data_IF_381331354845
#
_entry.id   IF_381331354845
#
_cell.length_a   1.000
_cell.length_b   1.000
_cell.length_c   1.000
_cell.angle_alpha   90.00
_cell.angle_beta   90.00
_cell.angle_gamma   90.00
#
_symmetry.space_group_name_H-M   'P 1'
#
loop_
_entity.id
_entity.type
_entity.pdbx_description
1 polymer ?
#
# COMPACT_ATOMS: atom_id res chain seq x y z
N UNK A 1 50.44 -25.53 -10.73
CA UNK A 1 49.92 -24.60 -11.62
C UNK A 1 48.94 -23.66 -11.15
N UNK A 2 49.15 -22.85 -10.55
CA UNK A 2 48.36 -21.80 -9.62
C UNK A 2 47.54 -20.57 -10.68
N UNK A 3 46.31 -20.66 -11.26
CA UNK A 3 45.76 -19.66 -11.92
C UNK A 3 45.97 -18.29 -10.90
N UNK A 4 46.70 -17.67 -11.13
CA UNK A 4 46.26 -15.63 -10.90
C UNK A 4 45.07 -15.39 -11.24
N UNK A 5 43.89 -15.92 -10.32
CA UNK A 5 42.37 -15.02 -10.69
C UNK A 5 42.90 -13.71 -10.62
N UNK A 6 42.44 -12.89 -11.70
CA UNK A 6 42.60 -11.59 -11.72
C UNK A 6 41.57 -10.85 -10.73
N UNK A 7 42.33 -10.50 -9.61
CA UNK A 7 41.34 -10.02 -7.86
C UNK A 7 40.41 -8.81 -8.84
N UNK A 8 40.99 -8.32 -9.83
CA UNK A 8 40.17 -7.03 -10.22
C UNK A 8 39.02 -7.16 -10.85
N UNK A 9 39.02 -8.27 -11.71
CA UNK A 9 37.93 -9.05 -12.43
C UNK A 9 36.71 -9.29 -11.34
N UNK A 10 37.01 -9.67 -10.34
CA UNK A 10 36.34 -10.09 -9.41
C UNK A 10 35.68 -9.36 -8.51
N UNK A 11 36.60 -8.32 -8.11
CA UNK A 11 35.75 -6.35 -7.77
C UNK A 11 34.68 -6.09 -8.54
N UNK A 12 34.76 -6.23 -9.79
CA UNK A 12 34.08 -5.52 -10.51
C UNK A 12 32.88 -6.05 -10.56
N UNK A 13 32.83 -7.69 -11.17
CA UNK A 13 31.43 -7.95 -10.76
C UNK A 13 30.83 -8.15 -9.67
N UNK A 14 31.81 -8.17 -8.29
CA UNK A 14 30.80 -8.01 -7.36
C UNK A 14 30.04 -7.03 -6.73
N UNK A 15 31.18 -5.05 -7.25
CA UNK A 15 30.30 -4.03 -7.68
C UNK A 15 28.78 -3.88 -8.28
N UNK A 16 29.00 -4.67 -9.44
CA UNK A 16 27.97 -5.00 -10.80
C UNK A 16 26.76 -5.85 -10.05
N UNK A 17 26.44 -6.67 -9.22
CA UNK A 17 25.84 -7.75 -8.75
C UNK A 17 25.23 -7.10 -7.52
N UNK A 18 25.93 -6.14 -6.85
CA UNK A 18 25.71 -5.21 -5.32
C UNK A 18 24.57 -4.11 -6.24
N UNK A 19 24.84 -3.37 -7.25
CA UNK A 19 24.08 -2.69 -8.03
C UNK A 19 22.60 -3.27 -8.34
N UNK A 20 23.00 -3.91 -9.36
CA UNK A 20 21.76 -4.80 -9.52
C UNK A 20 20.59 -5.26 -8.54
N UNK A 21 21.66 -5.61 -7.75
CA UNK A 21 20.67 -6.74 -6.35
C UNK A 21 19.69 -4.89 -5.95
N UNK A 22 20.55 -4.24 -5.73
CA UNK A 22 19.73 -2.97 -5.00
C UNK A 22 18.93 -2.44 -5.61
N UNK A 23 18.91 -2.25 -6.84
CA UNK A 23 18.12 -1.77 -7.87
C UNK A 23 16.83 -2.33 -8.32
N UNK A 24 17.05 -3.99 -8.18
CA UNK A 24 15.66 -4.97 -8.04
C UNK A 24 15.27 -4.85 -6.81
N UNK A 25 15.92 -4.65 -5.90
CA UNK A 25 14.87 -4.10 -4.09
C UNK A 25 14.37 -3.04 -4.46
N UNK A 26 14.64 -2.12 -4.82
CA UNK A 26 13.93 -1.00 -4.97
C UNK A 26 12.67 -0.89 -6.22
N UNK A 27 12.76 -2.16 -7.28
CA UNK A 27 11.58 -1.95 -8.24
C UNK A 27 10.74 -2.97 -7.57
N UNK A 28 10.88 -3.81 -6.67
CA UNK A 28 10.08 -4.54 -6.05
C UNK A 28 9.58 -4.07 -5.00
N UNK A 29 9.54 -3.43 -4.36
CA UNK A 29 9.58 -2.15 -3.16
C UNK A 29 8.29 -1.20 -3.74
N UNK A 30 8.46 -0.46 -5.14
CA UNK A 30 8.07 -0.10 -5.49
C UNK A 30 6.59 0.12 -6.15
N UNK A 31 6.85 -1.53 -6.81
CA UNK A 31 5.25 -2.15 -7.46
C UNK A 31 4.65 -2.64 -6.00
N UNK A 32 5.13 -3.04 -5.03
CA UNK A 32 4.16 -2.87 -3.99
C UNK A 32 3.79 -2.24 -3.12
N UNK A 33 4.19 -1.04 -3.04
CA UNK A 33 3.81 0.36 -2.93
C UNK A 33 2.21 0.47 -3.92
N UNK A 34 2.60 0.52 -5.66
CA UNK A 34 1.60 0.76 -5.66
C UNK A 34 0.20 -0.05 -6.25
N UNK A 35 0.56 -1.31 -5.66
CA UNK A 35 -0.29 -2.21 -5.49
C UNK A 35 -1.27 -2.08 -4.35
N UNK A 36 -0.34 -1.66 -3.45
CA UNK A 36 -1.00 -1.05 -1.86
C UNK A 36 -1.92 0.47 -2.21
N UNK A 37 -1.78 1.03 -2.84
CA UNK A 37 -2.04 2.62 -3.32
C UNK A 37 -3.61 2.29 -3.59
N UNK A 38 -3.32 1.31 -5.20
CA UNK A 38 -4.69 0.75 -5.73
C UNK A 38 -5.79 0.09 -4.48
N UNK A 39 -5.11 -0.55 -3.94
CA UNK A 39 -6.14 -1.47 -2.48
C UNK A 39 -6.17 -0.46 -1.87
N UNK A 40 -5.71 0.09 -1.24
CA UNK A 40 -6.35 1.38 -0.26
C UNK A 40 -6.94 2.39 -0.98
N UNK A 41 -7.35 2.85 -1.92
CA UNK A 41 -8.09 2.98 -3.02
C UNK A 41 -9.31 2.69 -3.03
N UNK A 42 -9.34 1.53 -3.18
CA UNK A 42 -10.61 0.83 -3.05
C UNK A 42 -11.59 0.95 -1.61
N UNK A 43 -10.88 1.14 -1.28
CA UNK A 43 -11.75 1.72 0.00
C UNK A 43 -12.25 2.43 0.30
N UNK A 44 -11.61 3.94 -0.22
CA UNK A 44 -12.27 4.75 -0.80
C UNK A 44 -13.96 4.97 -1.42
N UNK A 45 -13.79 3.79 -2.15
CA UNK A 45 -15.29 3.44 -2.56
C UNK A 45 -16.57 3.44 -2.20
N UNK A 46 -16.55 2.75 -0.76
CA UNK A 46 -17.45 2.87 0.08
C UNK A 46 -17.55 4.27 1.10
N UNK A 47 -17.18 5.08 0.93
CA UNK A 47 -18.06 6.40 1.39
C UNK A 47 -19.39 7.02 0.45
N UNK A 48 -19.25 6.56 -0.62
CA UNK A 48 -20.15 7.09 -1.45
C UNK A 48 -21.54 5.93 -1.83
N UNK A 49 -20.56 4.58 -1.23
CA UNK A 49 -22.09 3.68 -1.56
C UNK A 49 -22.76 2.62 -0.37
N UNK A 50 -21.88 3.07 0.84
CA UNK A 50 -21.74 2.12 1.69
C UNK A 50 -23.10 3.27 2.68
N UNK A 51 -24.07 2.03 3.69
CA UNK A 51 -24.69 2.63 4.66
C UNK A 51 -23.97 2.38 5.65
N UNK A 52 -23.79 3.49 6.41
CA UNK A 52 -22.82 3.45 8.07
C UNK A 52 -23.54 3.19 9.06
N UNK A 53 -24.11 2.62 10.05
CA UNK A 53 -24.90 2.73 11.22
C UNK A 53 -24.89 4.38 11.99
N UNK A 54 -23.79 4.51 12.34
CA UNK A 54 -23.11 5.91 13.20
C UNK A 54 -22.62 6.73 11.61
N UNK A 55 -22.01 8.29 12.36
CA UNK A 55 -21.27 9.11 11.51
C UNK A 55 -20.07 9.17 12.03
N UNK A 56 -20.50 8.60 13.39
CA UNK A 56 -18.37 7.96 14.18
C UNK A 56 -17.90 7.18 13.32
N UNK A 57 -18.37 6.24 12.98
CA UNK A 57 -18.15 4.78 12.13
C UNK A 57 -17.81 5.44 10.52
N UNK A 58 -18.58 6.12 10.03
CA UNK A 58 -17.87 6.40 8.85
C UNK A 58 -16.87 7.36 8.69
N UNK A 59 -17.13 8.34 9.51
CA UNK A 59 -15.70 9.15 9.79
C UNK A 59 -14.59 8.36 10.38
N UNK A 60 -14.56 6.96 10.98
CA UNK A 60 -13.32 6.21 11.00
C UNK A 60 -13.06 5.62 10.03
N UNK A 61 -14.06 5.19 9.13
CA UNK A 61 -13.63 4.66 7.74
C UNK A 61 -13.05 5.60 7.06
N UNK A 62 -13.61 6.75 6.59
CA UNK A 62 -13.14 7.58 5.68
C UNK A 62 -11.53 8.14 6.10
N UNK A 63 -11.42 8.72 7.30
CA UNK A 63 -9.74 8.35 7.86
C UNK A 63 -8.98 7.57 8.02
N UNK A 64 -9.41 6.17 8.05
CA UNK A 64 -8.74 5.12 8.16
C UNK A 64 -8.58 4.94 6.91
N UNK A 65 -9.21 4.71 5.54
CA UNK A 65 -9.28 4.59 4.27
C UNK A 65 -8.24 5.46 3.61
N UNK A 66 -8.37 6.79 3.70
CA UNK A 66 -6.98 7.65 3.58
C UNK A 66 -5.92 7.49 3.86
N UNK A 67 -5.71 7.18 5.40
CA UNK A 67 -4.33 6.51 5.60
C UNK A 67 -3.52 5.52 5.27
N UNK A 68 -4.89 4.66 4.56
CA UNK A 68 -3.59 3.66 4.21
C UNK A 68 -3.79 3.23 3.03
N UNK A 69 -4.03 4.64 2.16
CA UNK A 69 -4.29 4.74 0.86
C UNK A 69 -2.83 6.00 0.80
N UNK A 70 -2.32 6.92 1.66
CA UNK A 70 -1.59 8.20 1.56
C UNK A 70 -0.52 7.72 1.92
N UNK A 71 0.11 6.29 2.94
CA UNK A 71 0.76 5.75 3.48
C UNK A 71 1.72 5.56 2.35
N UNK A 72 1.51 4.11 1.71
CA UNK A 72 2.19 3.38 0.18
C UNK A 72 2.42 4.36 -0.43
N UNK A 73 1.44 5.82 -0.99
CA UNK A 73 2.08 6.67 -1.77
C UNK A 73 3.48 7.63 -0.89
N UNK A 74 3.16 7.92 -0.16
CA UNK A 74 4.08 8.31 0.87
C UNK A 74 5.44 7.05 0.17
N UNK A 75 5.54 6.79 0.46
CA UNK A 75 6.76 5.70 0.27
C UNK A 75 7.21 5.29 -1.10
N UNK A 76 5.97 5.21 -1.95
CA UNK A 76 6.06 5.42 -3.42
C UNK A 76 7.31 6.61 -3.80
N UNK A 77 6.42 7.75 -3.43
CA UNK A 77 6.85 9.30 -3.92
C UNK A 77 8.55 9.20 -3.32
N UNK A 78 8.59 8.66 -1.95
CA UNK A 78 9.97 8.32 -1.27
C UNK A 78 10.77 7.88 -2.18
N UNK A 79 10.61 6.31 -2.35
CA UNK A 79 11.27 5.69 -3.35
C UNK A 79 12.07 6.24 -4.74
N UNK A 80 11.28 7.11 -5.19
CA UNK A 80 10.78 7.68 -6.94
C UNK A 80 11.71 8.88 -6.58
N UNK A 81 11.84 9.71 -5.21
CA UNK A 81 12.47 11.00 -5.33
C UNK A 81 14.20 10.73 -4.88
N UNK A 82 14.20 9.60 -4.36
CA UNK A 82 15.86 9.11 -3.60
C UNK A 82 17.19 9.36 -4.98
N UNK A 83 17.00 8.96 -6.39
CA UNK A 83 17.43 9.22 -6.76
C UNK A 83 18.03 10.38 -7.51
N UNK A 84 16.86 11.37 -6.89
CA UNK A 84 17.34 13.32 -7.31
C UNK A 84 18.14 13.87 -5.84
N UNK A 85 18.53 12.96 -4.51
CA UNK A 85 18.80 13.29 -3.78
C UNK A 85 20.67 14.05 -3.72
N UNK A 86 20.74 15.03 -3.24
CA UNK A 86 22.10 15.58 -3.42
C UNK A 86 22.94 14.34 -2.09
N UNK A 87 23.82 14.31 -2.38
CA UNK A 87 25.04 13.26 -1.52
C UNK A 87 24.98 13.65 0.00
N UNK A 88 24.87 15.09 0.24
CA UNK A 88 24.94 16.17 1.45
C UNK A 88 23.60 16.05 2.09
N UNK A 89 22.72 15.48 1.45
CA UNK A 89 21.18 15.72 1.95
C UNK A 89 20.87 14.41 2.46
N UNK A 90 21.60 13.34 1.72
CA UNK A 90 20.82 12.18 1.93
C UNK A 90 20.51 11.30 3.29
N UNK A 91 21.83 11.91 4.07
CA UNK A 91 21.35 11.48 5.96
C UNK A 91 20.12 11.95 6.09
N UNK A 92 19.63 13.66 6.33
CA UNK A 92 18.25 14.24 6.21
C UNK A 92 17.09 13.51 5.82
N UNK A 93 17.58 13.05 4.24
CA UNK A 93 16.55 12.14 3.65
C UNK A 93 16.44 10.88 4.16
N UNK A 94 17.34 9.83 4.46
CA UNK A 94 17.04 8.42 4.68
C UNK A 94 16.26 8.41 6.23
N UNK A 95 16.23 9.52 7.00
CA UNK A 95 15.77 9.84 8.82
C UNK A 95 14.37 10.13 8.49
N UNK A 96 14.34 10.97 7.59
CA UNK A 96 12.95 11.72 7.49
C UNK A 96 12.11 10.29 6.98
N UNK A 97 12.47 9.14 5.56
CA UNK A 97 12.04 7.90 5.03
C UNK A 97 11.96 7.05 6.63
N UNK A 98 12.94 7.04 7.51
CA UNK A 98 12.73 6.06 8.56
C UNK A 98 11.43 6.68 9.45
N UNK A 99 11.33 7.60 9.88
CA UNK A 99 10.26 8.12 10.71
C UNK A 99 9.05 8.23 9.81
N UNK A 100 9.04 8.59 8.73
CA UNK A 100 7.83 8.25 7.81
C UNK A 100 7.04 6.26 7.94
N UNK A 101 8.36 5.98 7.89
CA UNK A 101 8.14 4.27 7.95
C UNK A 101 7.63 4.20 9.10
N UNK A 102 8.73 4.13 9.92
CA UNK A 102 8.12 3.64 11.74
C UNK A 102 6.65 4.10 12.04
N UNK A 103 6.77 5.54 11.74
CA UNK A 103 4.72 6.04 12.44
C UNK A 103 3.93 5.90 11.74
N UNK A 104 4.11 5.18 10.37
CA UNK A 104 3.42 5.18 9.03
C UNK A 104 2.77 4.00 9.56
N UNK A 105 3.67 2.75 9.86
CA UNK A 105 3.45 1.54 10.05
C UNK A 105 2.54 0.99 10.90
N UNK A 106 2.91 1.84 12.11
CA UNK A 106 1.77 1.70 13.32
C UNK A 106 0.61 2.13 13.02
N UNK A 107 0.11 3.89 12.32
CA UNK A 107 -0.71 4.00 12.03
C UNK A 107 -1.24 3.32 10.75
N UNK A 108 -0.74 2.51 9.78
CA UNK A 108 -1.57 1.50 8.94
C UNK A 108 -2.20 0.39 9.52
N UNK A 109 -1.60 -0.11 10.68
CA UNK A 109 -2.18 -1.12 11.18
C UNK A 109 -3.22 -0.88 11.82
N UNK A 110 -3.28 0.17 12.52
CA UNK A 110 -4.55 0.83 13.52
C UNK A 110 -5.40 0.75 12.36
N UNK A 111 -5.40 1.97 11.47
CA UNK A 111 -6.06 2.11 10.08
C UNK A 111 -7.03 0.57 9.32
N UNK A 112 -6.58 -0.24 9.37
CA UNK A 112 -6.48 -1.67 9.01
C UNK A 112 -7.57 -2.42 9.89
N UNK A 113 -7.33 -2.35 11.24
CA UNK A 113 -8.35 -2.59 12.22
C UNK A 113 -9.11 -2.36 11.88
N UNK A 114 -9.19 -1.36 12.18
CA UNK A 114 -10.58 0.00 11.92
C UNK A 114 -11.30 -0.49 10.83
N UNK A 115 -10.73 -0.42 9.60
CA UNK A 115 -11.10 -0.35 8.43
C UNK A 115 -11.98 -1.97 8.65
N UNK A 116 -11.44 -3.08 8.81
CA UNK A 116 -11.77 -4.54 9.31
C UNK A 116 -12.82 -4.44 10.11
N UNK A 117 -12.78 -3.90 11.04
CA UNK A 117 -13.72 -3.90 12.23
C UNK A 117 -15.38 -3.37 11.65
N UNK A 118 -14.69 -2.40 10.91
CA UNK A 118 -16.04 -1.35 10.57
C UNK A 118 -17.02 -2.40 9.48
N UNK A 119 -15.89 -2.88 8.44
CA UNK A 119 -16.46 -3.82 7.29
C UNK A 119 -17.58 -4.56 7.67
N UNK A 120 -17.15 -5.15 8.71
CA UNK A 120 -17.94 -6.39 9.36
C UNK A 120 -19.52 -5.69 10.27
N UNK A 121 -19.23 -4.13 10.80
CA UNK A 121 -20.61 -3.68 11.12
C UNK A 121 -21.30 -3.46 10.07
N UNK A 122 -20.77 -2.77 8.56
CA UNK A 122 -21.82 -2.72 7.91
C UNK A 122 -22.14 -3.72 7.48
N UNK A 123 -21.62 -4.86 6.82
CA UNK A 123 -21.86 -6.37 6.69
C UNK A 123 -23.35 -6.41 7.45
N UNK A 124 -23.11 -6.75 8.67
CA UNK A 124 -24.17 -6.76 10.06
C UNK A 124 -25.54 -6.29 9.89
N UNK A 125 -25.15 -4.56 9.59
CA UNK A 125 -26.26 -3.77 9.77
C UNK A 125 -26.53 -3.04 7.98
N UNK A 126 -26.86 -4.11 7.26
CA UNK A 126 -27.28 -3.52 5.57
C UNK A 126 -28.63 -3.25 6.06
N UNK A 127 -29.08 -2.73 4.90
CA UNK A 127 -30.34 -2.04 4.62
C UNK A 127 -31.34 -2.85 3.87
N UNK A 128 -32.39 -2.74 5.16
CA UNK A 128 -33.88 -3.96 4.10
C UNK A 128 -33.32 -4.39 2.98
N UNK A 129 -33.15 -2.99 2.33
CA UNK A 129 -33.63 -3.67 0.22
C UNK A 129 -32.29 -4.73 0.32
N UNK A 130 -31.39 -4.56 0.96
CA UNK A 130 -30.16 -5.80 0.44
C UNK A 130 -30.92 -7.37 0.98
N UNK A 131 -31.74 -7.31 1.74
CA UNK A 131 -32.55 -8.73 2.21
C UNK A 131 -33.64 -8.98 1.41
N UNK A 132 -34.17 -8.27 0.35
CA UNK A 132 -34.90 -8.45 -0.56
C UNK A 132 -34.51 -9.31 -1.49
N UNK A 133 -35.83 -10.00 -2.16
CA UNK A 133 -35.06 -11.20 -2.86
C UNK A 133 -35.45 -10.52 -4.25
N UNK A 134 -34.15 -10.32 -4.80
CA UNK A 134 -34.30 -10.39 -6.31
C UNK A 134 -34.40 -11.13 -7.08
N UNK A 135 -35.05 -10.90 -7.87
CA UNK A 135 -36.27 -12.13 -9.02
C UNK A 135 -35.27 -12.30 -9.56
N UNK A 136 -33.89 -12.90 -10.04
CA UNK A 136 -33.13 -13.37 -11.01
C UNK A 136 -33.63 -14.18 -11.97
N UNK A 137 -34.18 -14.83 -11.07
CA UNK A 137 -35.18 -15.94 -11.93
C UNK A 137 -36.09 -15.16 -13.00
N UNK A 138 -36.22 -14.32 -12.71
CA UNK A 138 -37.45 -13.43 -13.71
C UNK A 138 -36.49 -12.95 -14.69
N UNK A 139 -35.64 -12.81 -14.66
CA UNK A 139 -34.35 -12.15 -15.62
C UNK A 139 -33.42 -13.53 -17.01
N UNK A 140 -34.02 -14.77 -16.17
CA UNK A 140 -33.49 -15.82 -17.03
C UNK A 140 -34.35 -15.99 -18.32
N UNK A 141 -33.98 -16.21 -19.84
CA UNK A 141 -34.87 -16.08 -20.88
C UNK A 141 -35.60 -17.54 -20.71
N UNK A 142 -37.29 -17.65 -20.26
CA UNK A 142 -37.44 -18.42 -20.11
C UNK A 142 -38.03 -19.09 -21.56
N UNK A 143 -36.93 -19.73 -22.42
CA UNK A 143 -37.16 -20.41 -23.81
C UNK A 143 -38.24 -21.76 -23.77
#
# INVERSE_FOLDING_TARGET
MIRNVDAGKTLSLLFYSSVAHGLGDKRIAALFCTIAVVFGCLHLIPIWASYFPSDHEAILWKVSAFMISIHPALLLCWLVCCGWIEERSKLIYYSFGFVITVLGFFMYLIARLVLIILAFTTLRNLPRGAYQNVAWTTFLPHW
#
